data_IF_668456540312
#
_entry.id   IF_668456540312
#
_cell.length_a   1.000
_cell.length_b   1.000
_cell.length_c   1.000
_cell.angle_alpha   90.00
_cell.angle_beta   90.00
_cell.angle_gamma   90.00
#
_symmetry.space_group_name_H-M   'P 1'
#
loop_
_entity.id
_entity.type
_entity.pdbx_description
1 polymer ?
#
# COMPACT_ATOMS: atom_id res chain seq x y z
N UNK A 1 -10.92 8.23 -16.77
CA UNK A 1 -10.87 7.07 -16.67
C UNK A 1 -10.68 6.54 -15.08
N UNK A 2 -11.44 5.46 -14.88
CA UNK A 2 -11.19 4.82 -12.88
C UNK A 2 -9.61 4.63 -12.52
N UNK A 3 -9.98 5.34 -11.29
CA UNK A 3 -8.73 5.24 -10.56
C UNK A 3 -8.75 3.67 -9.42
N UNK A 4 -7.83 3.33 -9.69
CA UNK A 4 -7.53 1.48 -9.18
C UNK A 4 -6.85 1.87 -7.80
N UNK A 5 -7.14 1.03 -6.30
CA UNK A 5 -6.38 0.92 -5.02
C UNK A 5 -6.72 -0.61 -5.58
N UNK A 6 -5.05 -0.75 -5.08
CA UNK A 6 -4.59 -2.36 -4.42
C UNK A 6 -4.92 -2.52 -2.81
N UNK A 7 -5.79 -3.38 -2.60
CA UNK A 7 -5.94 -3.60 -1.18
C UNK A 7 -5.28 -4.82 -0.57
N UNK A 8 -4.16 -4.30 0.14
CA UNK A 8 -2.68 -4.86 0.77
C UNK A 8 -3.48 -5.67 1.77
N UNK A 9 -4.62 -5.80 2.41
CA UNK A 9 -5.28 -6.97 3.21
C UNK A 9 -5.24 -8.13 2.05
N UNK A 10 -5.38 -8.09 0.84
CA UNK A 10 -6.18 -9.11 0.18
C UNK A 10 -4.95 -9.38 -1.21
N UNK A 11 -4.38 -8.67 -1.62
CA UNK A 11 -2.87 -8.35 -2.41
C UNK A 11 -2.07 -8.52 -1.92
N UNK A 12 -0.75 -9.13 -2.17
CA UNK A 12 0.69 -9.40 -2.24
C UNK A 12 1.05 -9.87 -1.10
N UNK A 13 0.05 -10.77 0.05
CA UNK A 13 0.32 -11.41 0.73
C UNK A 13 1.70 -12.42 0.99
N UNK A 14 2.98 -12.59 -0.46
CA UNK A 14 3.38 -13.44 -0.16
C UNK A 14 4.88 -12.65 0.45
N UNK A 15 4.49 -11.36 0.65
CA UNK A 15 5.86 -10.96 1.22
C UNK A 15 4.87 -9.88 2.41
N UNK A 16 5.95 -9.28 3.38
CA UNK A 16 5.50 -8.66 4.26
C UNK A 16 4.70 -7.35 4.54
N UNK A 17 3.77 -7.07 5.63
CA UNK A 17 3.06 -5.65 4.87
C UNK A 17 3.66 -4.69 4.41
N UNK A 18 4.54 -3.95 4.89
CA UNK A 18 5.50 -2.57 4.51
C UNK A 18 5.65 -3.08 3.15
N UNK A 19 6.75 -4.26 2.62
CA UNK A 19 7.15 -4.59 1.17
C UNK A 19 6.09 -5.16 0.32
N UNK A 20 4.76 -4.74 0.67
CA UNK A 20 3.30 -4.83 -0.20
C UNK A 20 2.92 -3.28 -1.11
N UNK A 21 3.53 -2.51 -0.40
CA UNK A 21 3.66 -1.23 -1.07
C UNK A 21 4.33 -0.97 -2.16
N UNK A 22 5.79 -1.57 -1.97
CA UNK A 22 6.70 -1.57 -3.49
C UNK A 22 5.86 -2.57 -4.34
N UNK A 23 5.11 -3.63 -3.89
CA UNK A 23 5.14 -4.60 -4.50
C UNK A 23 3.89 -3.65 -5.41
N UNK A 24 2.88 -3.01 -4.68
CA UNK A 24 1.84 -2.13 -5.52
C UNK A 24 2.04 -1.27 -6.52
N UNK A 25 3.28 -0.53 -6.08
CA UNK A 25 3.83 0.30 -6.84
C UNK A 25 4.47 -0.16 -8.09
N UNK A 26 4.99 -1.38 -8.19
CA UNK A 26 5.84 -2.17 -8.94
C UNK A 26 4.74 -2.65 -9.86
N UNK A 27 3.32 -3.14 -9.58
CA UNK A 27 2.61 -3.62 -10.29
C UNK A 27 1.41 -2.16 -10.90
N UNK A 28 2.04 -1.09 -11.01
CA UNK A 28 1.22 0.24 -11.10
C UNK A 28 0.13 0.61 -10.93
N UNK A 29 -0.36 0.49 -9.47
CA UNK A 29 -1.04 1.30 -8.83
C UNK A 29 -0.46 2.38 -8.34
N UNK A 30 -1.14 3.19 -8.31
CA UNK A 30 -0.58 4.69 -7.79
C UNK A 30 -1.90 4.86 -6.08
N UNK A 31 -2.46 4.19 -6.07
CA UNK A 31 -3.73 4.00 -4.56
C UNK A 31 -3.37 2.92 -4.06
N UNK A 32 -3.15 2.84 -2.34
CA UNK A 32 -3.76 1.67 -1.81
C UNK A 32 -4.60 1.87 -0.82
N UNK A 33 -5.15 0.61 -0.20
CA UNK A 33 -6.19 0.56 0.92
C UNK A 33 -5.33 -0.82 2.04
N UNK A 34 -5.76 -0.05 3.03
CA UNK A 34 -5.45 -1.63 4.19
C UNK A 34 -6.52 -1.48 5.11
N UNK A 35 -6.95 -2.75 5.39
CA UNK A 35 -8.39 -2.54 6.87
C UNK A 35 -7.80 -2.53 7.84
N UNK A 36 -6.62 -2.80 8.84
CA UNK A 36 -6.11 -2.35 9.99
C UNK A 36 -4.97 -1.29 9.99
N UNK A 37 -5.34 -0.66 11.11
CA UNK A 37 -4.59 0.85 11.90
C UNK A 37 -3.19 -0.06 11.91
N UNK A 38 -3.37 -0.94 12.96
CA UNK A 38 -2.25 -1.62 13.61
C UNK A 38 -1.32 -2.68 12.72
N UNK A 39 -1.00 -2.84 11.57
CA UNK A 39 0.14 -3.74 11.10
C UNK A 39 1.49 -2.61 11.23
N UNK A 40 1.62 -1.69 11.43
CA UNK A 40 2.67 -1.19 11.28
C UNK A 40 2.61 0.88 11.77
N UNK A 41 3.19 0.90 12.47
CA UNK A 41 3.73 2.52 12.63
C UNK A 41 2.96 3.05 11.88
N UNK A 42 2.27 4.42 11.83
CA UNK A 42 1.97 5.19 10.85
C UNK A 42 2.99 6.15 10.09
N UNK A 43 3.88 6.25 11.08
CA UNK A 43 5.17 6.76 10.42
C UNK A 43 6.04 6.06 9.52
N UNK A 44 5.68 4.56 9.45
CA UNK A 44 6.51 3.62 8.87
C UNK A 44 5.56 3.75 7.66
N UNK A 45 4.19 3.44 7.46
CA UNK A 45 3.19 3.37 6.57
C UNK A 45 3.21 4.88 5.49
N UNK A 46 3.75 6.41 6.12
CA UNK A 46 3.82 6.97 5.91
C UNK A 46 4.99 7.32 5.02
N UNK A 47 5.99 6.86 5.10
CA UNK A 47 7.67 6.64 4.62
C UNK A 47 7.26 5.50 3.76
N UNK A 48 6.31 4.13 3.67
CA UNK A 48 6.40 3.88 2.40
C UNK A 48 5.55 4.33 1.34
N UNK A 49 4.38 5.15 1.89
CA UNK A 49 3.62 5.72 0.55
C UNK A 49 4.12 6.69 0.05
N UNK A 50 5.54 7.31 0.78
CA UNK A 50 6.37 8.73 -0.04
C UNK A 50 7.00 7.79 -1.02
N UNK A 51 7.96 6.84 -0.26
CA UNK A 51 9.02 6.11 -1.12
C UNK A 51 8.64 5.67 -2.09
N UNK A 52 7.33 4.77 -2.35
CA UNK A 52 6.55 4.59 -3.61
C UNK A 52 5.90 5.59 -4.20
N UNK A 53 5.45 6.78 -3.90
CA UNK A 53 4.95 7.16 -5.04
C UNK A 53 3.27 6.88 -4.82
N UNK A 54 2.46 6.42 -3.78
CA UNK A 54 1.23 5.82 -3.83
C UNK A 54 0.88 6.85 -2.95
N UNK A 55 -0.59 6.81 -3.02
CA UNK A 55 -1.67 7.46 -1.95
C UNK A 55 -2.89 6.64 -1.34
N UNK A 56 -2.38 7.11 -0.30
CA UNK A 56 -3.81 5.76 0.99
C UNK A 56 -4.99 6.81 0.06
N UNK A 57 -5.51 5.69 -0.35
CA UNK A 57 -7.34 5.26 -0.66
C UNK A 57 -8.34 5.98 0.31
N UNK A 58 -8.45 4.82 1.73
CA UNK A 58 -9.42 4.56 2.48
C UNK A 58 -8.68 4.45 4.13
#
# INVERSE_FOLDING_TARGET
>A
MPRFSANLGFLFQEVGFLDRFEAAARAGFRGVEHGSPYEAPPESIAARLRSCGLEQAL
#
